data_IF_726674629993
#
_entry.id   IF_726674629993
#
_cell.length_a   1.000
_cell.length_b   1.000
_cell.length_c   1.000
_cell.angle_alpha   90.00
_cell.angle_beta   90.00
_cell.angle_gamma   90.00
#
_symmetry.space_group_name_H-M   'P 1'
#
loop_
_entity.id
_entity.type
_entity.pdbx_description
1 polymer ?
#
# COMPACT_ATOMS: atom_id res chain seq x y z
N UNK A 1 -1.85 -20.50 -0.26
CA UNK A 1 -3.07 -19.18 -0.41
C UNK A 1 -2.62 -17.91 -1.41
N UNK A 2 -3.86 -18.36 -2.15
CA UNK A 2 -3.53 -16.76 -3.06
C UNK A 2 -4.17 -15.95 -2.33
N UNK A 3 -3.29 -14.42 -2.36
CA UNK A 3 -3.84 -13.47 -1.61
C UNK A 3 -4.43 -12.70 -2.93
N UNK A 4 -6.19 -12.44 -2.93
CA UNK A 4 -7.34 -12.16 -2.97
C UNK A 4 -6.54 -10.73 -3.34
N UNK A 5 -6.65 -10.52 -5.16
CA UNK A 5 -6.00 -9.22 -6.04
C UNK A 5 -6.78 -7.98 -5.09
N UNK A 6 -7.94 -8.73 -5.22
CA UNK A 6 -9.25 -7.40 -5.16
C UNK A 6 -9.21 -7.30 -4.11
N UNK A 7 -8.97 -7.63 -3.39
CA UNK A 7 -8.30 -6.89 -1.59
C UNK A 7 -6.79 -6.35 -1.79
N UNK A 8 -6.28 -6.02 -2.78
CA UNK A 8 -4.30 -5.65 -2.73
C UNK A 8 -4.74 -4.26 -3.02
N UNK A 9 -3.79 -3.23 -2.21
CA UNK A 9 -2.95 -1.97 -2.72
C UNK A 9 -2.07 -2.38 -3.11
N UNK A 10 -1.37 -2.13 -4.49
CA UNK A 10 -0.15 -1.64 -4.58
C UNK A 10 0.30 -0.29 -3.96
N UNK A 11 1.80 -0.42 -3.60
CA UNK A 11 2.37 1.30 -3.06
C UNK A 11 3.69 1.00 -3.42
N UNK A 12 4.34 2.24 -3.94
CA UNK A 12 5.37 2.38 -4.76
C UNK A 12 5.88 3.58 -4.41
N UNK A 13 7.00 4.25 -4.97
CA UNK A 13 7.95 5.40 -4.12
C UNK A 13 7.68 5.17 -2.95
N UNK A 14 8.07 4.74 -2.20
CA UNK A 14 8.58 4.40 -0.98
C UNK A 14 9.70 4.63 -0.57
N UNK A 15 9.91 5.64 0.55
CA UNK A 15 10.81 6.21 1.22
C UNK A 15 11.69 4.96 2.20
N UNK A 16 13.18 5.40 2.14
CA UNK A 16 14.13 3.59 3.17
C UNK A 16 12.96 3.98 4.09
N UNK A 17 13.16 5.19 5.07
CA UNK A 17 12.21 5.23 6.21
C UNK A 17 11.04 5.30 7.02
N UNK A 18 10.66 5.12 5.73
CA UNK A 18 9.31 4.21 6.10
C UNK A 18 8.94 2.77 6.21
N UNK A 19 7.98 2.27 7.32
CA UNK A 19 7.95 0.70 7.82
C UNK A 19 6.98 0.78 7.38
N UNK A 20 6.72 -0.89 7.70
CA UNK A 20 5.16 -1.69 7.50
C UNK A 20 4.30 -0.85 8.18
N UNK A 21 4.67 -0.48 9.62
CA UNK A 21 3.96 -0.21 10.55
C UNK A 21 3.21 1.27 10.55
N UNK A 22 4.12 2.04 9.95
CA UNK A 22 4.10 3.66 9.42
C UNK A 22 2.34 3.43 8.27
N UNK A 23 2.88 2.53 6.96
CA UNK A 23 2.27 2.58 6.19
C UNK A 23 0.28 1.45 6.56
N UNK A 24 1.04 0.50 7.53
CA UNK A 24 -0.41 0.29 8.20
C UNK A 24 -1.00 1.00 8.44
N UNK A 25 -0.39 1.95 9.82
CA UNK A 25 -1.61 3.06 10.19
C UNK A 25 -2.02 3.80 9.60
N UNK A 26 -1.57 4.20 8.40
CA UNK A 26 -2.33 5.60 7.22
C UNK A 26 -3.12 4.81 6.86
N UNK A 27 -3.08 3.15 6.29
CA UNK A 27 -4.32 2.73 5.54
C UNK A 27 -5.46 2.73 6.18
N UNK A 28 -5.32 2.28 7.76
CA UNK A 28 -6.26 1.94 8.36
C UNK A 28 -7.07 3.20 8.06
N UNK A 29 -6.91 4.44 7.86
CA UNK A 29 -7.97 5.14 7.36
C UNK A 29 -8.83 5.27 6.08
N UNK A 30 -8.60 3.77 5.19
CA UNK A 30 -9.27 4.09 4.46
C UNK A 30 -10.30 2.05 4.34
N UNK A 31 -9.77 1.38 5.62
CA UNK A 31 -10.27 0.34 6.07
C UNK A 31 -9.43 -0.49 6.66
N UNK A 32 -10.39 -1.67 7.25
CA UNK A 32 -9.23 -2.50 8.04
C UNK A 32 -8.39 -3.35 7.87
N UNK A 33 -6.96 -3.31 7.55
CA UNK A 33 -5.87 -3.82 6.86
C UNK A 33 -5.71 -5.21 7.88
N UNK A 34 -5.37 -6.34 7.20
CA UNK A 34 -4.83 -7.30 7.37
C UNK A 34 -3.53 -7.67 7.78
N UNK A 35 -2.69 -6.93 6.22
CA UNK A 35 -1.15 -7.03 6.83
C UNK A 35 -0.84 -6.12 5.85
N UNK A 36 0.59 -5.51 6.14
CA UNK A 36 1.39 -4.82 4.89
C UNK A 36 2.60 -5.94 4.42
N UNK A 37 3.15 -5.23 3.33
CA UNK A 37 4.72 -5.78 3.11
C UNK A 37 5.51 -4.94 2.66
N UNK A 38 6.43 -4.53 2.94
CA UNK A 38 7.60 -3.90 1.68
C UNK A 38 8.92 -4.57 1.53
N UNK A 39 9.02 -4.34 0.09
CA UNK A 39 9.54 -5.20 -0.27
C UNK A 39 10.87 -4.30 -0.81
N UNK A 40 12.19 -4.83 -0.49
CA UNK A 40 13.41 -3.74 -0.91
C UNK A 40 14.24 -4.80 -1.22
N UNK A 41 14.11 -4.10 -2.97
CA UNK A 41 15.23 -4.98 -3.90
C UNK A 41 16.14 -3.52 -4.21
N UNK A 42 17.58 -3.91 -3.04
CA UNK A 42 18.78 -3.50 -3.11
C UNK A 42 18.94 -1.47 -3.41
N UNK A 43 19.41 -1.26 -4.37
CA UNK A 43 19.52 0.46 -4.11
C UNK A 43 18.17 0.87 -5.34
N UNK A 44 17.34 -0.30 -5.81
CA UNK A 44 16.07 0.34 -6.59
C UNK A 44 15.07 1.05 -5.67
N UNK A 45 13.71 1.44 -6.10
CA UNK A 45 12.77 2.18 -5.36
C UNK A 45 12.11 1.18 -4.51
N UNK A 46 11.87 1.20 -3.56
CA UNK A 46 10.97 -0.11 -2.82
C UNK A 46 9.74 0.26 -3.05
N UNK A 47 8.65 -0.93 -2.93
CA UNK A 47 7.62 -1.25 -3.13
C UNK A 47 7.04 -2.09 -2.21
N UNK A 48 5.37 -2.31 -2.12
CA UNK A 48 5.05 -2.73 -0.96
C UNK A 48 3.57 -3.36 -1.34
N UNK A 49 2.75 -4.20 -0.57
CA UNK A 49 1.71 -4.44 -0.72
C UNK A 49 0.62 -3.83 0.29
N UNK A 50 -0.43 -3.57 0.91
CA UNK A 50 -1.39 -3.24 1.74
C UNK A 50 -2.64 -4.66 1.35
N UNK A 51 -2.67 -5.08 1.97
CA UNK A 51 -4.01 -6.09 2.03
C UNK A 51 -5.25 -5.83 3.37
N UNK A 52 -5.90 -5.56 2.61
CA UNK A 52 -7.71 -5.09 3.30
C UNK A 52 -8.41 -6.76 3.72
N UNK A 53 -8.72 -6.07 4.80
CA UNK A 53 -9.87 -7.54 5.03
C UNK A 53 -10.86 -7.20 4.17
N UNK A 54 -11.50 -6.26 3.23
CA UNK A 54 -12.53 -6.08 2.52
C UNK A 54 -12.34 -5.01 1.21
N UNK A 55 -12.71 -5.67 0.25
CA UNK A 55 -12.04 -5.52 -1.16
C UNK A 55 -12.79 -3.77 -1.68
N UNK A 56 -13.79 -3.40 -0.92
CA UNK A 56 -14.20 -2.00 -0.87
C UNK A 56 -13.18 -0.69 -0.58
N UNK A 57 -12.29 -1.30 0.64
CA UNK A 57 -11.54 -0.46 0.76
C UNK A 57 -10.36 -0.28 -0.10
N UNK A 58 -9.94 -1.19 -1.22
CA UNK A 58 -8.77 -0.63 -2.34
C UNK A 58 -9.37 0.60 -3.03
N UNK A 59 -10.34 0.48 -3.98
CA UNK A 59 -10.48 1.65 -4.19
C UNK A 59 -10.79 3.40 -3.66
N UNK A 60 -11.05 2.97 -2.54
CA UNK A 60 -11.32 4.17 -1.98
C UNK A 60 -10.12 4.75 -1.03
N UNK A 61 -9.39 3.55 -0.55
CA UNK A 61 -7.88 3.85 -0.11
C UNK A 61 -6.52 4.41 -1.55
N UNK A 62 -7.04 3.91 -2.94
CA UNK A 62 -6.30 4.23 -3.92
C UNK A 62 -6.73 5.58 -4.33
N UNK A 63 -7.76 6.45 -4.06
CA UNK A 63 -8.67 8.00 -4.05
C UNK A 63 -7.98 8.71 -3.00
N UNK A 64 -8.47 8.13 -1.59
CA UNK A 64 -8.40 9.19 -0.35
C UNK A 64 -6.38 9.37 -0.32
N UNK A 65 -5.65 8.31 -0.51
CA UNK A 65 -4.37 7.97 -0.22
C UNK A 65 -3.19 8.18 -1.25
N UNK A 66 -3.71 8.50 -2.49
CA UNK A 66 -2.84 8.12 -3.22
C UNK A 66 -1.96 9.64 -3.84
N UNK A 67 -0.87 9.77 -3.67
CA UNK A 67 -0.08 11.37 -3.62
C UNK A 67 0.22 11.74 -2.12
N UNK A 68 0.40 11.14 -0.86
CA UNK A 68 0.60 11.62 0.20
C UNK A 68 1.81 11.67 0.59
N UNK A 69 2.35 12.41 0.97
CA UNK A 69 4.05 12.66 1.32
C UNK A 69 4.29 12.01 2.68
N UNK A 70 5.53 10.96 2.56
CA UNK A 70 6.10 10.44 3.23
C UNK A 70 7.49 10.39 3.35
N UNK A 71 8.21 11.44 4.58
CA UNK A 71 9.52 11.57 4.22
C UNK A 71 10.13 12.15 3.39
N UNK A 72 9.24 13.40 2.66
CA UNK A 72 9.97 14.39 1.46
C UNK A 72 9.41 13.46 0.18
N UNK A 73 8.75 12.03 0.17
CA UNK A 73 8.57 11.74 -1.17
C UNK A 73 6.67 11.09 -1.14
N UNK A 74 6.39 11.75 -1.96
CA UNK A 74 4.64 11.16 -2.35
C UNK A 74 4.48 9.59 -2.74
N UNK A 75 3.74 9.25 -2.33
CA UNK A 75 3.38 7.20 -2.48
C UNK A 75 2.73 7.37 -3.38
N UNK A 76 2.55 5.89 -4.44
CA UNK A 76 2.16 6.17 -5.60
C UNK A 76 1.39 4.53 -5.13
N UNK A 77 -0.01 4.64 -5.70
CA UNK A 77 -1.16 3.34 -5.26
C UNK A 77 -1.46 3.25 -6.56
N UNK A 78 -2.08 1.97 -6.58
CA UNK A 78 -2.62 1.33 -7.81
C UNK A 78 -3.83 0.31 -6.82
N UNK A 79 -4.37 0.08 -7.74
CA UNK A 79 -5.10 -1.71 -7.36
C UNK A 79 -4.40 -2.83 -8.40
N UNK A 80 -4.01 -3.68 -7.31
CA UNK A 80 -3.58 -4.99 -7.63
C UNK A 80 -5.18 -5.62 -9.02
N UNK A 81 -5.07 -5.47 -10.27
CA UNK A 81 -5.90 -5.66 -11.31
C UNK A 81 -5.22 -6.91 -11.71
N UNK A 82 -6.36 -8.30 -11.38
CA UNK A 82 -6.16 -9.11 -11.75
C UNK A 82 -6.46 -8.76 -13.43
N UNK A 83 -5.72 -9.88 -14.51
CA UNK A 83 -5.63 -9.29 -15.69
C UNK A 83 -7.22 -9.53 -16.68
#
# INVERSE_FOLDING_TARGET
>A
MYRDLDKTVLVGNIHSCVTEEILFELFLQAGPVDEVRIFRDGPQASYGCVYYKHAEAVPYAVELLNGIWLYGQPIKLQRKTGG
#
